data_IF_222524923230
#
_entry.id   IF_222524923230
#
_cell.length_a   1.000
_cell.length_b   1.000
_cell.length_c   1.000
_cell.angle_alpha   90.00
_cell.angle_beta   90.00
_cell.angle_gamma   90.00
#
_symmetry.space_group_name_H-M   'P 1'
#
loop_
_entity.id
_entity.type
_entity.pdbx_description
1 polymer ?
#
# COMPACT_ATOMS: atom_id res chain seq x y z
N UNK A 1 -4.82 16.55 -8.42
CA UNK A 1 -5.44 15.60 -7.44
C UNK A 1 -7.24 14.83 -7.92
N UNK A 2 -7.94 16.12 -8.43
CA UNK A 2 -9.06 15.53 -9.09
C UNK A 2 -9.32 14.70 -10.52
N UNK A 3 -7.65 14.50 -11.08
CA UNK A 3 -7.60 13.78 -12.43
C UNK A 3 -7.65 12.34 -11.74
N UNK A 4 -6.85 12.18 -10.65
CA UNK A 4 -6.46 10.68 -9.81
C UNK A 4 -7.61 9.78 -9.61
N UNK A 5 -9.07 10.73 -8.78
CA UNK A 5 -9.94 10.22 -8.27
C UNK A 5 -11.16 9.80 -9.37
N UNK A 6 -11.22 10.89 -10.63
CA UNK A 6 -11.99 10.70 -11.55
C UNK A 6 -11.24 9.53 -12.89
N UNK A 7 -9.84 9.08 -12.73
CA UNK A 7 -9.95 7.86 -13.57
C UNK A 7 -10.03 6.74 -12.53
N UNK A 8 -9.77 6.71 -11.31
CA UNK A 8 -10.31 5.53 -10.27
C UNK A 8 -12.03 5.28 -10.89
N UNK A 9 -13.03 6.38 -10.52
CA UNK A 9 -14.19 6.56 -10.89
C UNK A 9 -14.86 6.06 -12.35
N UNK A 10 -13.95 6.28 -13.15
CA UNK A 10 -14.18 5.75 -14.51
C UNK A 10 -14.10 4.34 -14.53
N UNK A 11 -13.17 3.69 -14.07
CA UNK A 11 -12.17 2.02 -13.73
C UNK A 11 -12.79 1.68 -13.18
N UNK A 12 -13.98 2.12 -11.65
CA UNK A 12 -14.57 1.40 -10.55
C UNK A 12 -16.31 1.27 -11.24
N UNK A 13 -16.31 2.44 -12.23
CA UNK A 13 -17.76 2.30 -13.57
C UNK A 13 -17.57 1.13 -14.62
N UNK A 14 -16.49 1.06 -15.10
CA UNK A 14 -16.30 0.19 -16.38
C UNK A 14 -16.31 -1.37 -15.53
N UNK A 15 -15.47 -1.52 -14.36
CA UNK A 15 -15.51 -3.00 -14.28
C UNK A 15 -16.47 -3.37 -12.98
N UNK A 16 -17.25 -2.61 -12.44
CA UNK A 16 -18.77 -2.36 -11.61
C UNK A 16 -18.14 -2.72 -10.65
N UNK A 17 -16.82 -2.26 -10.03
CA UNK A 17 -16.25 -2.03 -8.80
C UNK A 17 -17.19 -1.21 -7.80
N UNK A 18 -17.43 -1.36 -6.86
CA UNK A 18 -17.97 -1.04 -5.85
C UNK A 18 -17.30 -0.80 -4.18
N UNK A 19 -16.53 -0.31 -3.91
CA UNK A 19 -16.27 0.29 -2.57
C UNK A 19 -16.60 -0.87 -1.22
N UNK A 20 -16.02 -1.29 -0.64
CA UNK A 20 -16.70 -2.56 0.22
C UNK A 20 -17.08 -1.33 1.50
N UNK A 21 -16.87 -0.16 1.19
CA UNK A 21 -17.01 0.98 2.38
C UNK A 21 -16.01 0.69 3.58
N UNK A 22 -15.10 0.03 3.81
CA UNK A 22 -14.10 -0.43 4.53
C UNK A 22 -13.35 0.81 5.16
N UNK A 23 -13.42 1.22 6.08
CA UNK A 23 -12.23 2.13 6.69
C UNK A 23 -10.78 1.84 7.07
N UNK A 24 -9.75 2.24 6.60
CA UNK A 24 -8.24 2.32 6.79
C UNK A 24 -8.20 3.08 7.79
N UNK A 25 -7.68 2.34 8.55
CA UNK A 25 -7.30 2.98 10.07
C UNK A 25 -5.87 3.88 10.14
N UNK A 26 -5.78 4.21 11.05
CA UNK A 26 -4.61 5.50 10.86
C UNK A 26 -3.76 4.09 11.80
N UNK A 27 -2.87 3.76 10.85
CA UNK A 27 -1.54 2.95 11.36
C UNK A 27 -0.43 3.92 12.18
N UNK A 28 -0.45 4.22 13.39
CA UNK A 28 0.42 5.26 14.15
C UNK A 28 1.54 4.32 14.26
N UNK A 29 1.67 3.16 13.99
CA UNK A 29 3.03 2.27 14.69
C UNK A 29 3.70 1.94 13.17
N UNK A 30 3.12 2.42 12.22
CA UNK A 30 3.84 2.42 10.39
C UNK A 30 4.82 3.43 10.68
N UNK A 31 4.66 5.14 11.14
CA UNK A 31 5.62 5.57 10.98
C UNK A 31 6.81 5.57 12.09
N UNK A 32 6.94 4.72 13.22
CA UNK A 32 7.59 4.38 14.18
C UNK A 32 8.55 3.29 13.38
N UNK A 33 7.85 2.01 13.11
CA UNK A 33 8.60 1.03 12.31
C UNK A 33 9.45 1.31 10.76
N UNK A 34 9.10 2.75 10.47
CA UNK A 34 9.61 2.97 9.31
C UNK A 34 10.72 3.53 9.32
N UNK A 35 10.99 4.86 11.03
CA UNK A 35 11.80 5.65 11.47
C UNK A 35 12.78 4.84 12.23
N UNK A 36 12.83 3.47 12.80
CA UNK A 36 13.30 2.49 13.22
C UNK A 36 13.91 1.58 12.52
N UNK A 37 12.95 0.69 11.82
CA UNK A 37 13.43 -0.21 11.04
C UNK A 37 13.55 0.08 9.35
N UNK A 38 13.11 1.16 9.21
CA UNK A 38 13.56 1.65 8.00
C UNK A 38 15.21 2.15 7.51
N UNK A 39 15.19 3.32 9.25
CA UNK A 39 16.66 4.02 8.97
C UNK A 39 17.68 2.74 8.90
N UNK A 40 17.67 1.93 9.63
CA UNK A 40 18.35 0.90 9.76
C UNK A 40 18.50 -0.05 8.58
N UNK A 41 17.57 -0.02 7.95
CA UNK A 41 17.72 -0.67 6.62
C UNK A 41 18.51 -0.05 5.79
N UNK A 42 18.12 1.00 5.90
CA UNK A 42 18.62 2.09 5.06
C UNK A 42 20.32 1.95 5.06
N UNK A 43 20.49 2.26 6.24
CA UNK A 43 22.29 1.86 6.20
C UNK A 43 22.61 0.67 6.17
N UNK A 44 22.39 -0.27 6.43
CA UNK A 44 22.74 -1.76 5.92
C UNK A 44 23.13 -1.97 4.91
N UNK A 45 22.14 -1.76 4.31
CA UNK A 45 21.71 -1.98 2.39
C UNK A 45 22.51 -0.96 1.95
N UNK A 46 23.20 0.35 2.16
CA UNK A 46 23.10 1.02 1.44
C UNK A 46 22.85 2.14 0.24
N UNK A 47 21.37 1.68 0.31
CA UNK A 47 20.13 2.14 -0.59
C UNK A 47 20.39 3.77 -1.35
N UNK A 48 20.24 3.79 -2.43
CA UNK A 48 20.80 5.03 -2.88
C UNK A 48 19.06 5.58 -3.71
N UNK A 49 18.59 6.36 -2.88
CA UNK A 49 17.21 7.17 -3.85
C UNK A 49 17.46 8.28 -4.96
N UNK A 50 17.02 7.76 -5.90
CA UNK A 50 16.57 9.32 -6.78
C UNK A 50 15.50 9.71 -7.40
N UNK A 51 15.05 10.77 -7.45
CA UNK A 51 14.19 10.91 -7.64
C UNK A 51 12.19 11.25 -7.01
N UNK A 52 13.23 11.22 -5.58
CA UNK A 52 11.68 11.30 -4.17
C UNK A 52 11.11 12.34 -4.39
N UNK A 53 12.03 13.38 -5.25
CA UNK A 53 11.23 14.87 -5.35
C UNK A 53 9.98 14.68 -6.09
N UNK A 54 9.95 13.59 -7.07
CA UNK A 54 8.71 13.65 -7.84
C UNK A 54 7.29 13.06 -7.58
N UNK A 55 7.46 12.73 -6.19
CA UNK A 55 6.85 11.72 -5.75
C UNK A 55 5.62 12.89 -5.22
N UNK A 56 4.48 12.66 -5.84
CA UNK A 56 3.54 13.14 -5.03
C UNK A 56 3.28 13.59 -3.73
N UNK A 57 2.96 14.90 -3.06
CA UNK A 57 2.87 15.67 -1.63
C UNK A 57 1.66 14.51 -1.37
N UNK A 58 0.79 15.43 -1.88
CA UNK A 58 -0.57 14.88 -1.45
C UNK A 58 -1.48 13.51 -1.73
N UNK A 59 -1.84 12.37 -0.81
CA UNK A 59 -2.99 11.62 -1.70
C UNK A 59 -4.45 11.83 -2.01
N UNK A 60 -5.39 11.50 -2.51
CA UNK A 60 -4.58 9.58 -3.19
C UNK A 60 -3.77 9.90 -4.48
N UNK A 61 -3.05 8.48 -4.56
CA UNK A 61 -2.03 7.78 -5.70
C UNK A 61 -1.63 6.58 -5.84
N UNK A 62 -1.71 5.91 -6.69
CA UNK A 62 -1.12 4.72 -6.98
C UNK A 62 0.09 4.82 -7.33
N UNK A 63 1.31 3.99 -6.69
CA UNK A 63 2.41 3.60 -6.68
C UNK A 63 2.92 2.37 -7.34
N UNK A 64 3.25 2.32 -8.82
CA UNK A 64 3.41 0.95 -9.34
C UNK A 64 4.97 1.13 -9.32
N UNK A 65 5.39 -0.17 -9.11
CA UNK A 65 7.12 -0.67 -9.38
C UNK A 65 7.39 -1.85 -10.13
N UNK A 66 8.16 -2.20 -10.57
CA UNK A 66 8.35 -3.48 -11.02
C UNK A 66 8.74 -4.45 -9.38
N UNK A 67 8.01 -5.73 -9.82
CA UNK A 67 7.89 -6.28 -8.33
C UNK A 67 9.54 -7.59 -8.69
N UNK A 68 10.03 -7.94 -8.20
CA UNK A 68 11.54 -8.56 -8.21
C UNK A 68 11.39 -9.79 -7.06
N UNK A 69 11.09 -8.81 -5.91
CA UNK A 69 11.24 -9.57 -4.38
C UNK A 69 9.78 -9.31 -3.36
N UNK A 70 10.08 -10.06 -2.95
CA UNK A 70 9.53 -9.95 -1.26
C UNK A 70 9.55 -8.77 -0.71
N UNK A 71 10.90 -8.35 -0.89
CA UNK A 71 11.51 -6.89 -0.47
C UNK A 71 11.21 -6.10 -0.79
N UNK A 72 10.82 -5.63 -2.03
CA UNK A 72 10.41 -4.53 -2.68
C UNK A 72 9.44 -3.79 -2.22
N UNK A 73 8.20 -3.76 -1.84
CA UNK A 73 7.44 -2.86 -0.56
C UNK A 73 7.71 -2.13 0.21
N UNK A 74 9.03 -3.01 1.20
CA UNK A 74 9.73 -2.46 2.25
C UNK A 74 10.43 -1.72 1.43
N UNK A 75 10.86 -1.74 0.32
CA UNK A 75 12.12 -0.77 -0.14
C UNK A 75 11.70 0.55 -0.37
N UNK A 76 10.56 0.16 -1.07
CA UNK A 76 8.88 1.40 -1.30
C UNK A 76 8.51 2.26 -0.21
N UNK A 77 8.52 1.83 0.39
CA UNK A 77 8.39 2.35 1.94
C UNK A 77 8.89 2.92 2.48
N UNK A 78 10.35 2.64 2.33
CA UNK A 78 11.77 3.09 3.16
C UNK A 78 12.28 4.48 2.36
N UNK A 79 12.04 4.17 1.03
CA UNK A 79 12.78 4.71 0.00
C UNK A 79 11.94 6.06 -0.04
N UNK A 80 10.75 5.99 -0.58
CA UNK A 80 9.12 7.39 -0.18
C UNK A 80 8.92 7.79 0.50
N UNK A 81 9.49 7.31 1.91
CA UNK A 81 8.87 8.31 2.54
C UNK A 81 6.84 8.56 2.96
N UNK A 82 6.72 7.84 2.00
CA UNK A 82 5.55 7.61 2.24
C UNK A 82 4.32 6.29 3.41
N UNK A 83 3.20 6.40 3.39
CA UNK A 83 2.62 5.58 4.34
C UNK A 83 1.66 4.58 2.73
N UNK A 84 2.04 3.46 2.36
CA UNK A 84 1.95 2.82 1.26
C UNK A 84 0.85 1.71 1.71
N UNK A 85 -0.20 1.23 1.25
CA UNK A 85 -0.89 0.27 1.99
C UNK A 85 -0.96 -0.83 0.24
N UNK A 86 -0.48 -2.13 0.54
CA UNK A 86 -0.40 -3.06 -0.63
C UNK A 86 -0.88 -3.89 -0.02
N UNK A 87 -1.96 -4.92 -1.04
CA UNK A 87 -2.97 -6.01 -1.30
C UNK A 87 -1.76 -6.90 -0.74
N UNK A 88 -1.99 -7.31 0.10
CA UNK A 88 -1.25 -8.86 0.33
C UNK A 88 -1.94 -10.16 0.35
N UNK A 89 -1.19 -11.05 -0.17
CA UNK A 89 -1.72 -12.47 -0.32
C UNK A 89 -2.26 -12.93 0.93
N UNK A 90 -3.40 -13.43 1.24
CA UNK A 90 -3.57 -14.12 2.56
C UNK A 90 -2.45 -15.35 3.28
N UNK A 91 -1.66 -16.16 2.04
CA UNK A 91 -0.68 -16.84 2.93
C UNK A 91 0.28 -16.26 3.68
N UNK A 92 0.66 -14.91 3.55
CA UNK A 92 1.19 -14.03 4.21
C UNK A 92 0.75 -13.81 5.46
N UNK A 93 -0.43 -14.16 6.07
CA UNK A 93 -1.46 -13.94 6.71
C UNK A 93 -1.55 -14.83 7.86
N UNK A 94 -1.24 -16.14 7.20
CA UNK A 94 -1.19 -17.41 8.13
C UNK A 94 -0.32 -17.55 8.96
N UNK A 95 0.65 -17.26 9.33
CA UNK A 95 1.65 -17.19 10.16
C UNK A 95 1.16 -15.83 11.27
N UNK A 96 0.79 -16.27 13.27
CA UNK A 96 0.18 -15.44 13.28
C UNK A 96 1.43 -14.22 13.96
N UNK A 97 2.00 -14.06 14.01
CA UNK A 97 3.56 -12.66 13.94
C UNK A 97 3.69 -11.90 13.05
N UNK A 98 3.50 -12.41 11.57
CA UNK A 98 3.79 -12.29 10.14
C UNK A 98 2.26 -10.99 9.81
N UNK A 99 1.25 -11.98 10.25
CA UNK A 99 -0.63 -11.30 10.32
C UNK A 99 -0.49 -10.25 11.41
N UNK A 100 0.29 -10.25 11.99
CA UNK A 100 0.11 -9.02 12.93
C UNK A 100 1.06 -7.55 12.81
N UNK A 101 2.28 -7.90 12.19
CA UNK A 101 2.93 -7.02 11.80
C UNK A 101 2.32 -6.81 10.54
N UNK A 102 1.75 -7.23 9.34
CA UNK A 102 1.46 -6.89 8.23
C UNK A 102 -0.16 -6.08 8.66
N UNK A 103 -0.32 -6.23 9.81
CA UNK A 103 -1.89 -5.30 10.17
C UNK A 103 -1.35 -3.92 10.61
N UNK A 104 0.08 -3.78 11.53
CA UNK A 104 0.35 -3.07 12.13
C UNK A 104 0.70 -2.01 11.18
N UNK A 105 1.61 -2.31 9.81
CA UNK A 105 1.72 -1.77 8.47
C UNK A 105 0.55 -1.14 7.65
N UNK A 106 -0.09 -1.74 8.11
CA UNK A 106 -1.75 -1.15 7.47
C UNK A 106 -1.68 -2.07 5.85
N UNK A 107 -1.43 -3.67 5.86
CA UNK A 107 -1.05 -4.08 4.74
C UNK A 107 -2.52 -4.75 4.56
N UNK A 108 -3.48 -5.17 3.75
CA UNK A 108 -4.85 -4.90 3.10
C UNK A 108 -4.90 -6.61 2.85
N UNK A 109 -5.08 -7.95 3.75
CA UNK A 109 -5.03 -9.16 3.41
C UNK A 109 -6.36 -9.58 2.35
N UNK A 110 -5.62 -10.03 0.83
CA UNK A 110 -6.76 -10.16 0.24
C UNK A 110 -6.63 -12.13 -0.12
N UNK A 111 -8.10 -12.34 -0.32
CA UNK A 111 -8.56 -14.01 -0.73
C UNK A 111 -8.71 -14.04 -2.31
N UNK A 112 -7.31 -14.74 -2.75
CA UNK A 112 -7.59 -14.90 -4.05
C UNK A 112 -8.61 -15.61 -4.35
N UNK A 113 -9.36 -16.88 -3.52
CA UNK A 113 -10.24 -17.42 -4.18
C UNK A 113 -11.43 -17.08 -4.40
N UNK A 114 -11.74 -15.59 -3.84
CA UNK A 114 -13.05 -14.92 -3.82
C UNK A 114 -12.84 -13.91 -5.55
N UNK A 115 -11.95 -13.96 -5.97
CA UNK A 115 -11.48 -13.32 -7.38
C UNK A 115 -11.33 -11.99 -6.92
N UNK A 116 -10.59 -11.64 -8.10
CA UNK A 116 -9.81 -9.86 -8.43
C UNK A 116 -11.16 -9.03 -8.10
N UNK A 117 -12.13 -8.92 -8.08
CA UNK A 117 -13.05 -8.07 -7.76
C UNK A 117 -12.76 -7.80 -6.40
N UNK A 118 -12.71 -8.62 -5.26
CA UNK A 118 -12.71 -8.64 -4.15
C UNK A 118 -11.62 -7.49 -3.73
N UNK A 119 -10.53 -7.99 -3.95
CA UNK A 119 -9.02 -6.82 -4.10
C UNK A 119 -9.39 -5.54 -4.72
N UNK A 120 -10.02 -5.57 -5.96
CA UNK A 120 -10.48 -4.22 -6.60
C UNK A 120 -11.37 -3.69 -5.39
N UNK A 121 -12.19 -3.78 -4.99
CA UNK A 121 -13.10 -3.14 -4.02
C UNK A 121 -11.96 -2.70 -2.96
N UNK A 122 -10.65 -3.61 -2.43
CA UNK A 122 -10.14 -3.07 -1.28
C UNK A 122 -9.35 -2.06 -1.92
N UNK A 123 -9.03 -1.84 -2.92
CA UNK A 123 -8.02 -1.24 -4.06
C UNK A 123 -8.94 0.20 -3.67
N UNK A 124 -10.15 -0.15 -3.86
CA UNK A 124 -10.75 1.28 -4.38
C UNK A 124 -11.49 1.64 -3.02
N UNK A 125 -11.34 1.26 -1.72
CA UNK A 125 -11.37 1.75 -0.17
C UNK A 125 -9.95 2.17 0.24
N UNK A 126 -8.92 2.04 -0.15
CA UNK A 126 -7.54 2.88 -0.68
C UNK A 126 -7.85 4.45 -0.64
N UNK A 127 -8.60 4.18 -2.01
CA UNK A 127 -8.45 5.57 -3.06
C UNK A 127 -9.52 6.55 -1.49
N UNK A 128 -10.85 5.84 -1.87
CA UNK A 128 -11.71 6.65 -1.42
C UNK A 128 -11.36 6.86 -0.04
N UNK A 129 -10.43 6.63 0.88
CA UNK A 129 -9.95 6.91 2.31
C UNK A 129 -8.95 8.06 2.25
N UNK A 130 -8.50 8.57 0.90
CA UNK A 130 -7.41 9.14 0.55
C UNK A 130 -6.39 8.70 1.18
N UNK A 131 -5.67 7.70 0.57
CA UNK A 131 -4.21 7.16 1.33
C UNK A 131 -3.71 6.48 -0.32
N UNK A 132 -2.54 5.92 0.10
CA UNK A 132 -1.99 5.68 -0.92
C UNK A 132 -1.54 4.62 -1.48
N UNK A 133 -2.02 3.60 -2.71
CA UNK A 133 -2.40 2.58 -2.68
C UNK A 133 -0.74 2.14 -3.90
N UNK A 134 -0.45 0.93 -3.19
CA UNK A 134 0.85 0.06 -4.06
C UNK A 134 0.62 -0.98 -4.20
#
# INVERSE_FOLDING_TARGET
>A
MEDVIQAWLRLEKHWKIEPSGKKIGKYRSYGFLRYTVGSLLKIVTRIKTTGRQNIPKSSPFVIAGNHLSHVDPIVIIITSGKKIHYLAKDGHFQNFFLRHFMRLVGQIETNRDTGGKQALSMAADVIANNKILG
#
